data_IF_134482906676
#
_entry.id   IF_134482906676
#
_cell.length_a   1.000
_cell.length_b   1.000
_cell.length_c   1.000
_cell.angle_alpha   90.00
_cell.angle_beta   90.00
_cell.angle_gamma   90.00
#
_symmetry.space_group_name_H-M   'P 1'
#
loop_
_entity.id
_entity.type
_entity.pdbx_description
1 polymer ?
#
# COMPACT_ATOMS: atom_id res chain seq x y z
N UNK A 1 -20.86 51.83 58.68
CA UNK A 1 -21.95 50.97 58.99
C UNK A 1 -21.48 49.28 58.70
N UNK A 2 -21.37 48.77 59.00
CA UNK A 2 -20.88 47.11 58.88
C UNK A 2 -20.62 46.49 57.86
N UNK A 3 -19.62 45.88 57.78
CA UNK A 3 -18.74 44.46 58.14
C UNK A 3 -17.73 44.14 57.41
N UNK A 4 -16.61 43.45 57.86
CA UNK A 4 -15.89 42.45 57.83
C UNK A 4 -15.83 41.72 56.57
N UNK A 5 -15.15 41.07 56.10
CA UNK A 5 -13.43 39.90 57.56
C UNK A 5 -12.27 39.87 56.23
N UNK A 6 -11.32 39.76 56.57
CA UNK A 6 -10.36 38.84 57.00
C UNK A 6 -9.33 38.76 55.61
N UNK A 7 -8.07 38.75 56.04
CA UNK A 7 -6.91 37.98 55.29
C UNK A 7 -6.47 37.01 55.50
N UNK A 8 -6.01 36.37 54.40
CA UNK A 8 -4.47 35.71 54.27
C UNK A 8 -4.85 34.21 54.94
N UNK A 9 -4.40 33.18 53.81
CA UNK A 9 -3.00 32.41 54.19
C UNK A 9 -3.04 30.99 53.08
N UNK A 10 -1.87 30.73 52.54
CA UNK A 10 -1.29 29.87 51.67
C UNK A 10 -1.21 28.84 52.86
N UNK A 11 -1.30 26.81 52.42
CA UNK A 11 -0.56 25.98 52.44
C UNK A 11 -0.98 24.79 51.71
N UNK A 12 0.32 24.27 51.62
CA UNK A 12 0.64 23.20 50.61
C UNK A 12 0.08 21.91 51.76
N UNK A 13 -0.31 20.85 50.64
CA UNK A 13 -0.71 19.69 50.93
C UNK A 13 -0.25 19.07 49.86
N UNK A 14 1.18 18.62 50.74
CA UNK A 14 1.89 17.16 50.07
C UNK A 14 1.02 15.59 49.96
N UNK A 15 0.32 15.27 48.86
CA UNK A 15 -0.34 13.39 48.90
C UNK A 15 0.19 12.91 47.65
N UNK A 16 1.54 12.51 48.29
CA UNK A 16 2.16 10.83 47.90
C UNK A 16 1.30 9.89 47.35
N UNK A 17 1.00 9.65 46.24
CA UNK A 17 0.66 7.95 46.06
C UNK A 17 1.34 7.81 45.45
N UNK A 18 2.14 6.78 46.32
CA UNK A 18 3.27 5.92 45.35
C UNK A 18 2.70 4.74 44.65
N UNK A 19 3.49 4.63 43.43
CA UNK A 19 3.04 3.33 42.60
C UNK A 19 3.15 2.24 43.12
N UNK A 20 2.34 1.37 42.98
CA UNK A 20 2.68 0.15 43.27
C UNK A 20 3.07 -0.81 42.33
N UNK A 21 4.03 -1.52 42.10
CA UNK A 21 4.86 -2.34 40.83
C UNK A 21 3.51 -3.47 40.87
N UNK A 22 3.44 -3.82 39.93
CA UNK A 22 3.14 -5.47 39.64
C UNK A 22 1.86 -5.57 39.83
N UNK A 23 0.92 -5.15 39.18
CA UNK A 23 -0.52 -5.92 39.30
C UNK A 23 -0.94 -6.41 37.70
N UNK A 24 -0.23 -7.69 37.60
CA UNK A 24 -0.19 -8.10 36.34
C UNK A 24 -2.11 -8.32 36.33
N UNK A 25 -2.30 -8.32 35.20
CA UNK A 25 -3.76 -7.86 34.77
C UNK A 25 -4.72 -9.95 35.14
N UNK A 26 -5.61 -9.64 35.82
CA UNK A 26 -6.46 -11.26 36.42
C UNK A 26 -6.38 -11.98 35.09
N UNK A 27 -6.16 -13.37 35.11
CA UNK A 27 -6.16 -14.41 33.82
C UNK A 27 -7.55 -14.93 33.55
N UNK A 28 -7.72 -14.65 32.16
CA UNK A 28 -9.15 -14.87 31.90
C UNK A 28 -10.09 -13.46 31.34
N UNK A 29 -9.98 -12.33 31.18
CA UNK A 29 -10.10 -11.62 30.22
C UNK A 29 -9.91 -12.19 28.98
N UNK A 30 -10.43 -12.60 27.82
CA UNK A 30 -10.49 -12.62 26.48
C UNK A 30 -10.78 -11.80 25.85
N UNK A 31 -9.26 -10.39 25.26
CA UNK A 31 -9.43 -9.35 24.97
C UNK A 31 -9.94 -9.31 23.67
N UNK A 32 -11.15 -8.52 23.47
CA UNK A 32 -12.45 -8.56 22.43
C UNK A 32 -11.31 -8.68 21.35
N UNK A 33 -11.49 -9.71 20.04
CA UNK A 33 -10.66 -9.37 19.02
C UNK A 33 -10.32 -7.86 17.88
N UNK A 34 -9.42 -7.57 18.27
CA UNK A 34 -8.63 -6.10 17.99
C UNK A 34 -9.54 -6.31 16.87
N UNK A 35 -10.39 -4.86 16.26
CA UNK A 35 -10.95 -4.98 14.81
C UNK A 35 -10.34 -4.65 13.54
N UNK A 36 -10.49 -5.48 12.91
CA UNK A 36 -9.84 -5.81 11.73
C UNK A 36 -9.22 -4.96 11.23
N UNK A 37 -8.14 -4.84 11.14
CA UNK A 37 -7.05 -3.78 10.32
C UNK A 37 -6.75 -4.03 9.45
N UNK A 38 -6.67 -4.72 8.40
CA UNK A 38 -6.04 -4.98 6.95
C UNK A 38 -7.77 -6.00 6.00
N UNK A 39 -7.75 -5.89 5.09
CA UNK A 39 -8.62 -6.65 4.25
C UNK A 39 -9.07 -7.75 4.37
N UNK A 40 -7.59 -8.82 4.91
CA UNK A 40 -7.80 -10.26 4.85
C UNK A 40 -8.16 -10.54 6.13
N UNK A 41 -7.94 -9.20 6.80
CA UNK A 41 -8.31 -9.72 8.71
C UNK A 41 -9.94 -9.75 8.59
N UNK A 42 -10.44 -8.25 7.91
CA UNK A 42 -11.82 -8.31 7.78
C UNK A 42 -12.69 -9.05 6.84
N UNK A 43 -12.14 -9.88 6.33
CA UNK A 43 -13.08 -11.09 5.49
C UNK A 43 -12.73 -12.30 6.09
N UNK A 44 -11.35 -12.79 7.26
CA UNK A 44 -11.87 -13.64 8.18
C UNK A 44 -12.94 -13.40 8.92
N UNK A 45 -12.75 -12.11 9.18
CA UNK A 45 -13.81 -12.30 10.42
C UNK A 45 -15.36 -12.53 10.23
N UNK A 46 -15.72 -11.77 8.86
CA UNK A 46 -16.96 -12.01 8.71
C UNK A 46 -17.33 -12.74 7.02
N UNK A 47 -16.25 -13.60 6.69
CA UNK A 47 -16.45 -14.25 5.42
C UNK A 47 -17.15 -13.64 4.28
N UNK A 48 -18.38 -13.65 3.68
CA UNK A 48 -18.70 -13.27 2.39
C UNK A 48 -18.39 -12.08 2.48
N UNK A 49 -17.68 -11.02 2.04
CA UNK A 49 -17.96 -9.46 1.60
C UNK A 49 -17.78 -9.18 0.46
N UNK A 50 -18.42 -7.95 0.21
CA UNK A 50 -18.60 -7.83 -1.38
C UNK A 50 -17.21 -6.44 -1.89
N UNK A 51 -16.77 -6.64 -2.79
CA UNK A 51 -15.79 -5.22 -3.00
C UNK A 51 -16.30 -3.62 -2.37
N UNK A 52 -15.38 -2.79 -2.33
CA UNK A 52 -15.59 -1.82 -1.95
C UNK A 52 -14.63 -1.05 -0.82
N UNK A 53 -15.62 0.21 -0.48
CA UNK A 53 -14.59 0.84 0.27
C UNK A 53 -14.70 0.27 1.84
N UNK A 54 -14.18 0.12 2.75
CA UNK A 54 -14.09 0.09 3.81
C UNK A 54 -13.18 0.94 5.03
N UNK A 55 -13.75 0.72 6.27
CA UNK A 55 -12.68 1.42 7.06
C UNK A 55 -12.51 0.40 8.30
N UNK A 56 -10.89 0.57 7.66
CA UNK A 56 -10.03 -0.74 8.84
C UNK A 56 -9.72 0.44 10.35
N UNK A 57 -9.06 -0.61 10.92
CA UNK A 57 -8.60 0.26 12.66
C UNK A 57 -7.31 0.03 12.34
N UNK A 58 -6.99 1.59 13.19
CA UNK A 58 -5.88 1.89 13.15
C UNK A 58 -5.27 2.76 11.84
N UNK A 59 -6.48 2.98 10.82
CA UNK A 59 -5.82 3.89 8.97
C UNK A 59 -6.82 4.67 9.75
N UNK A 60 -6.25 6.04 9.66
CA UNK A 60 -7.19 7.36 9.72
C UNK A 60 -8.22 6.92 8.06
N UNK A 61 -7.83 6.70 7.14
CA UNK A 61 -8.10 6.58 6.22
C UNK A 61 -9.00 5.54 5.45
N UNK A 62 -9.99 5.43 4.70
CA UNK A 62 -10.48 4.03 4.38
C UNK A 62 -10.03 3.58 3.21
N UNK A 63 -9.70 2.64 2.63
CA UNK A 63 -9.13 1.58 1.69
C UNK A 63 -10.35 0.56 0.88
N UNK A 64 -9.72 0.66 -0.52
CA UNK A 64 -10.11 -0.27 -1.42
C UNK A 64 -10.42 -1.74 -1.07
N UNK A 65 -10.93 -2.81 -0.71
CA UNK A 65 -10.72 -3.97 -0.26
C UNK A 65 -11.60 -5.44 -1.35
N UNK A 66 -10.79 -5.81 -2.28
CA UNK A 66 -11.05 -6.72 -3.58
C UNK A 66 -10.85 -8.26 -2.62
N UNK A 67 -12.31 -8.79 -2.58
CA UNK A 67 -12.91 -9.66 -1.56
C UNK A 67 -13.01 -10.93 -2.49
N UNK A 68 -13.07 -10.72 -4.21
CA UNK A 68 -13.92 -11.16 -5.18
C UNK A 68 -12.62 -12.18 -5.73
N UNK A 69 -11.59 -11.20 -6.26
CA UNK A 69 -10.24 -11.85 -6.92
C UNK A 69 -9.18 -12.63 -6.40
N UNK A 70 -9.11 -13.79 -6.34
CA UNK A 70 -7.89 -14.49 -6.20
C UNK A 70 -7.44 -14.50 -4.81
N UNK A 71 -8.64 -15.04 -4.31
CA UNK A 71 -9.11 -15.65 -2.77
C UNK A 71 -9.41 -14.29 -1.81
N UNK A 72 -9.64 -13.11 -2.45
CA UNK A 72 -9.77 -12.24 -1.51
C UNK A 72 -9.37 -11.44 -0.40
N UNK A 73 -8.97 -10.84 -0.12
CA UNK A 73 -8.53 -10.23 1.00
C UNK A 73 -7.76 -9.20 0.53
N UNK A 74 -7.68 -8.59 -0.64
CA UNK A 74 -6.54 -7.42 -1.32
C UNK A 74 -6.80 -6.11 -0.81
N UNK A 75 -5.97 -5.64 -0.23
CA UNK A 75 -6.02 -3.99 -0.37
C UNK A 75 -4.90 -2.97 -1.04
N UNK A 76 -5.98 -2.44 -1.71
CA UNK A 76 -5.50 -1.70 -2.86
C UNK A 76 -4.70 -0.29 -2.00
N UNK A 77 -3.25 -0.43 -2.82
CA UNK A 77 -2.41 0.25 -2.34
C UNK A 77 -1.85 1.85 -3.00
N UNK A 78 -2.41 1.20 -4.49
CA UNK A 78 -2.50 2.52 -5.46
C UNK A 78 -3.15 2.03 -6.88
N UNK A 79 -3.93 3.44 -7.43
CA UNK A 79 -4.77 3.53 -8.72
C UNK A 79 -3.73 4.61 -9.61
N UNK A 80 -3.22 4.28 -10.73
CA UNK A 80 -2.31 5.13 -11.71
C UNK A 80 -3.82 5.24 -12.69
N UNK A 81 -4.68 5.83 -13.04
CA UNK A 81 -5.80 6.05 -13.87
C UNK A 81 -5.14 7.05 -14.84
N UNK A 82 -4.26 7.75 -14.41
CA UNK A 82 -3.87 9.02 -15.45
C UNK A 82 -2.65 9.09 -15.32
N UNK A 83 -1.75 9.72 -15.99
CA UNK A 83 -0.54 10.83 -15.23
C UNK A 83 -0.78 12.04 -15.08
N UNK A 84 -1.88 12.42 -14.81
CA UNK A 84 -1.88 13.69 -14.32
C UNK A 84 -1.39 14.10 -13.07
N UNK A 85 -0.87 15.15 -12.81
CA UNK A 85 -0.68 15.36 -11.26
C UNK A 85 0.51 14.47 -10.38
N UNK A 86 0.83 13.62 -10.81
CA UNK A 86 1.81 12.89 -10.13
C UNK A 86 3.43 13.06 -10.04
N UNK A 87 3.91 13.30 -8.74
CA UNK A 87 5.42 13.64 -8.42
C UNK A 87 5.72 12.45 -7.83
N UNK A 88 7.30 12.28 -7.54
CA UNK A 88 8.05 11.59 -6.70
C UNK A 88 7.44 11.51 -5.33
N UNK A 89 6.48 12.52 -4.41
CA UNK A 89 6.18 13.05 -3.26
C UNK A 89 5.20 12.26 -3.31
N UNK A 90 3.97 12.41 -3.72
CA UNK A 90 2.53 11.44 -3.60
C UNK A 90 2.22 10.35 -4.77
N UNK A 91 3.81 9.87 -4.78
CA UNK A 91 3.53 8.41 -5.33
C UNK A 91 2.67 8.08 -4.18
N UNK A 92 3.75 8.02 -2.91
CA UNK A 92 3.39 8.00 -1.44
C UNK A 92 2.33 8.05 -0.67
N UNK A 93 1.31 9.11 -1.21
CA UNK A 93 0.70 9.73 -0.62
C UNK A 93 -0.47 10.51 -1.39
N UNK A 94 -1.33 9.98 -2.11
CA UNK A 94 -2.36 11.04 -2.69
C UNK A 94 -3.96 10.53 -2.65
N UNK A 95 -4.58 11.24 -2.86
CA UNK A 95 -6.37 11.04 -2.33
C UNK A 95 -6.89 10.34 -1.43
N UNK A 96 -5.41 10.20 -0.56
CA UNK A 96 -5.85 9.02 0.69
C UNK A 96 -6.99 8.49 0.80
N UNK A 97 -7.99 9.94 1.23
CA UNK A 97 -9.14 9.83 1.91
C UNK A 97 -10.39 9.10 0.91
N UNK A 98 -9.98 9.46 -0.36
CA UNK A 98 -11.00 8.16 -1.57
C UNK A 98 -10.47 7.40 -2.40
N UNK A 99 -10.54 5.99 -1.89
CA UNK A 99 -9.80 5.56 -2.60
C UNK A 99 -10.85 5.07 -3.78
N UNK A 100 -9.83 4.72 -4.94
CA UNK A 100 -10.90 4.28 -6.07
C UNK A 100 -10.36 3.72 -7.59
N UNK A 101 -10.97 2.84 -7.40
CA UNK A 101 -9.98 1.78 -8.83
C UNK A 101 -10.07 2.80 -10.51
N UNK A 102 -10.95 4.30 -10.58
CA UNK A 102 -10.76 4.67 -11.26
C UNK A 102 -10.65 6.12 -11.57
N UNK A 103 -9.66 6.50 -10.21
CA UNK A 103 -9.14 7.73 -10.06
C UNK A 103 -7.67 7.94 -9.45
N UNK A 104 -7.00 8.28 -9.62
CA UNK A 104 -5.42 8.58 -8.75
C UNK A 104 -5.22 8.53 -7.68
N UNK A 105 -5.39 7.53 -7.14
CA UNK A 105 -5.12 7.33 -5.39
C UNK A 105 -3.74 6.40 -5.07
N UNK A 106 -3.46 7.23 -3.80
CA UNK A 106 -1.87 6.08 -3.29
C UNK A 106 -2.30 6.32 -1.89
N UNK A 107 -2.15 5.01 -0.95
CA UNK A 107 -1.35 4.96 -0.11
C UNK A 107 -0.62 4.31 0.08
N UNK A 108 0.42 4.09 -1.13
CA UNK A 108 1.88 3.04 -1.03
C UNK A 108 2.25 3.17 0.03
N UNK A 109 2.75 4.55 0.91
CA UNK A 109 3.20 5.20 2.02
C UNK A 109 2.76 3.98 3.21
N UNK A 110 1.70 3.39 3.39
CA UNK A 110 1.27 2.55 4.19
C UNK A 110 1.19 1.20 4.01
N UNK A 111 1.63 1.02 3.18
CA UNK A 111 2.11 -0.84 2.39
C UNK A 111 2.30 -1.74 3.52
N UNK A 112 3.71 -0.89 3.49
CA UNK A 112 4.41 -1.40 5.14
C UNK A 112 4.00 -1.78 6.82
N UNK A 113 3.27 -0.73 6.93
CA UNK A 113 2.42 -0.78 7.92
C UNK A 113 1.38 -1.88 7.98
N UNK A 114 0.92 -2.01 6.58
CA UNK A 114 -0.44 -2.74 6.62
C UNK A 114 -0.18 -4.50 6.08
N UNK A 115 1.26 -4.67 5.82
CA UNK A 115 1.94 -5.63 5.57
C UNK A 115 2.47 -6.29 6.73
N UNK A 116 2.71 -4.93 7.58
CA UNK A 116 3.28 -5.54 9.04
C UNK A 116 2.41 -6.43 9.94
N UNK A 117 0.78 -6.58 10.05
CA UNK A 117 -0.34 -7.91 10.31
C UNK A 117 0.17 -8.79 10.12
N UNK A 118 0.61 -9.14 9.14
CA UNK A 118 0.58 -10.83 8.49
C UNK A 118 2.05 -10.97 9.18
N UNK A 119 2.26 -12.70 9.34
CA UNK A 119 2.90 -13.56 9.95
C UNK A 119 3.76 -14.03 9.45
N UNK A 120 3.81 -14.37 8.20
CA UNK A 120 4.32 -15.16 7.17
C UNK A 120 5.61 -14.71 6.64
N UNK A 121 6.76 -15.57 6.34
CA UNK A 121 8.05 -14.63 6.13
C UNK A 121 7.63 -14.17 4.49
N UNK A 122 6.90 -13.92 3.81
CA UNK A 122 6.82 -13.37 2.50
C UNK A 122 5.15 -12.71 2.96
N UNK A 123 4.68 -11.68 1.66
CA UNK A 123 3.45 -11.00 1.57
C UNK A 123 3.43 -11.38 0.43
N UNK A 124 1.96 -10.92 -0.05
CA UNK A 124 1.56 -11.10 -1.60
C UNK A 124 1.59 -9.84 -2.13
N UNK A 125 1.83 -9.46 -3.27
CA UNK A 125 1.42 -8.12 -4.13
C UNK A 125 1.12 -8.39 -5.54
N UNK A 126 -0.05 -7.23 -5.81
CA UNK A 126 -0.48 -7.79 -7.57
C UNK A 126 -0.55 -6.66 -8.09
N UNK A 127 -0.06 -6.77 -9.01
CA UNK A 127 0.20 -5.37 -10.21
C UNK A 127 -1.09 -5.92 -11.57
N UNK A 128 -1.99 -5.27 -11.39
CA UNK A 128 -3.06 -4.82 -13.20
C UNK A 128 -2.33 -3.56 -14.02
N UNK A 129 -2.32 -4.17 -15.29
CA UNK A 129 -2.38 -2.97 -15.89
C UNK A 129 -3.80 -3.26 -16.97
N UNK A 130 -4.04 -2.00 -17.54
CA UNK A 130 -5.13 -1.86 -18.22
C UNK A 130 -6.38 -2.61 -17.59
N UNK A 131 -6.97 -1.99 -16.43
CA UNK A 131 -7.67 -2.19 -15.40
C UNK A 131 -9.20 -1.46 -15.52
N UNK A 132 -9.31 -0.46 -16.37
CA UNK A 132 -10.30 0.24 -17.24
C UNK A 132 -10.96 -0.84 -18.22
N UNK A 133 -10.51 -1.67 -18.92
CA UNK A 133 -10.67 -2.69 -19.60
C UNK A 133 -11.43 -3.79 -18.98
N UNK A 134 -10.87 -4.65 -18.15
CA UNK A 134 -10.75 -5.75 -17.29
C UNK A 134 -10.11 -5.90 -15.98
N UNK A 135 -10.53 -6.42 -15.07
CA UNK A 135 -9.42 -6.77 -13.97
C UNK A 135 -8.59 -8.20 -14.26
N UNK A 136 -7.19 -8.05 -13.42
CA UNK A 136 -6.51 -9.01 -13.71
C UNK A 136 -5.98 -9.30 -15.15
N UNK A 137 -5.30 -8.13 -15.62
CA UNK A 137 -5.19 -8.24 -16.89
C UNK A 137 -3.48 -7.43 -17.04
N UNK A 138 -2.45 -7.42 -18.25
CA UNK A 138 -1.25 -7.51 -17.99
C UNK A 138 -0.70 -7.29 -16.74
N UNK A 139 -0.14 -8.40 -15.83
CA UNK A 139 0.47 -8.32 -14.82
C UNK A 139 0.39 -9.17 -13.90
N UNK A 140 0.36 -9.79 -12.42
CA UNK A 140 0.10 -10.95 -11.89
C UNK A 140 0.28 -10.89 -10.67
N UNK A 141 0.65 -11.89 -9.76
CA UNK A 141 0.95 -11.73 -8.46
C UNK A 141 1.95 -12.62 -8.27
N UNK A 142 2.39 -11.35 -6.98
CA UNK A 142 4.13 -11.94 -6.88
C UNK A 142 3.98 -12.40 -5.51
N UNK A 143 4.89 -13.25 -5.15
CA UNK A 143 5.14 -13.20 -3.14
C UNK A 143 6.67 -12.44 -3.15
N UNK A 144 7.14 -11.35 -2.09
CA UNK A 144 8.07 -10.96 -1.57
C UNK A 144 8.88 -11.49 -0.39
N UNK A 145 9.61 -11.39 0.14
CA UNK A 145 10.07 -11.32 1.37
C UNK A 145 10.05 -9.68 2.26
N UNK A 146 9.36 -10.42 3.55
CA UNK A 146 8.42 -9.42 4.53
C UNK A 146 9.70 -8.41 4.97
N UNK A 147 10.84 -7.91 4.69
CA UNK A 147 11.43 -7.33 5.01
C UNK A 147 11.43 -6.70 3.45
N UNK A 148 11.62 -6.65 2.50
CA UNK A 148 11.19 -5.46 1.71
C UNK A 148 9.89 -4.52 2.13
N UNK A 149 10.04 -3.09 1.25
CA UNK A 149 9.11 -2.09 1.29
C UNK A 149 8.74 -1.77 0.15
N UNK A 150 7.05 -1.44 0.02
CA UNK A 150 6.62 -0.80 -0.77
C UNK A 150 7.13 0.73 -1.33
N UNK A 151 8.05 1.20 -0.72
CA UNK A 151 8.38 2.74 -1.33
C UNK A 151 10.04 2.41 -1.24
N UNK A 152 10.48 1.38 -1.76
CA UNK A 152 12.12 1.40 -2.21
C UNK A 152 12.14 2.30 -3.18
N UNK A 153 13.33 3.31 -2.61
CA UNK A 153 14.00 3.73 -3.78
C UNK A 153 14.72 3.67 -4.56
N UNK A 154 15.67 1.77 -4.45
CA UNK A 154 16.05 1.59 -5.35
C UNK A 154 15.85 0.21 -5.87
N UNK A 155 16.46 -0.22 -7.28
CA UNK A 155 15.61 -1.99 -7.54
C UNK A 155 16.56 -2.68 -7.66
N UNK A 156 16.30 -2.73 -6.11
CA UNK A 156 17.54 -4.14 -5.05
C UNK A 156 16.24 -5.12 -4.55
N UNK A 157 15.10 -5.20 -4.70
CA UNK A 157 14.19 -5.83 -4.27
C UNK A 157 13.92 -7.13 -5.17
N UNK A 158 14.58 -7.96 -5.37
CA UNK A 158 14.84 -8.78 -6.75
C UNK A 158 14.42 -9.95 -6.18
N UNK A 159 14.36 -10.49 -4.89
CA UNK A 159 13.87 -12.06 -4.67
C UNK A 159 12.21 -12.37 -4.58
N UNK A 160 11.89 -11.73 -5.49
CA UNK A 160 9.86 -12.08 -5.74
C UNK A 160 9.93 -13.67 -6.72
N UNK A 161 8.47 -13.97 -6.30
CA UNK A 161 8.31 -15.70 -6.96
C UNK A 161 7.28 -15.00 -7.55
N UNK A 162 6.87 -15.05 -9.06
CA UNK A 162 5.65 -15.19 -9.56
C UNK A 162 4.94 -16.19 -9.27
N UNK A 163 3.99 -16.02 -8.75
CA UNK A 163 2.74 -17.15 -8.34
C UNK A 163 1.42 -17.06 -9.39
N UNK A 164 1.18 -15.86 -9.73
CA UNK A 164 0.25 -16.54 -11.00
C UNK A 164 0.50 -14.96 -12.24
N UNK A 165 0.35 -15.17 -13.40
CA UNK A 165 0.45 -14.34 -14.30
C UNK A 165 -0.64 -14.31 -14.90
N UNK A 166 -1.12 -12.97 -15.17
CA UNK A 166 -2.07 -12.20 -15.78
C UNK A 166 -1.43 -11.87 -17.38
N UNK A 167 -2.03 -12.28 -18.42
CA UNK A 167 -2.44 -12.50 -19.99
C UNK A 167 -0.84 -12.85 -20.40
N UNK A 168 -0.46 -12.73 -21.78
CA UNK A 168 1.10 -13.33 -22.01
C UNK A 168 2.04 -12.15 -22.27
N UNK A 169 3.26 -12.29 -21.39
CA UNK A 169 4.03 -11.21 -21.33
C UNK A 169 5.02 -12.18 -20.39
N UNK A 170 6.60 -11.78 -20.85
CA UNK A 170 7.67 -12.26 -20.90
C UNK A 170 8.70 -11.02 -19.62
N UNK A 171 9.72 -11.86 -18.51
CA UNK A 171 10.00 -10.48 -18.62
C UNK A 171 11.50 -10.15 -19.14
N UNK A 172 11.78 -8.87 -19.30
CA UNK A 172 12.65 -8.37 -19.70
C UNK A 172 12.74 -6.57 -19.75
N UNK A 173 13.62 -6.56 -21.25
CA UNK A 173 13.77 -4.88 -21.52
C UNK A 173 12.71 -4.44 -21.98
N UNK A 174 11.99 -4.72 -22.54
CA UNK A 174 10.65 -4.68 -23.15
C UNK A 174 9.41 -4.76 -22.41
N UNK A 175 9.65 -4.96 -20.99
CA UNK A 175 8.82 -5.47 -20.50
C UNK A 175 8.90 -5.44 -18.89
N UNK A 176 8.12 -5.97 -17.97
CA UNK A 176 7.99 -5.77 -16.71
C UNK A 176 9.73 -6.88 -15.94
N UNK A 177 10.29 -6.21 -15.50
CA UNK A 177 11.79 -7.21 -14.71
C UNK A 177 11.22 -7.46 -13.22
N UNK A 178 12.31 -8.44 -12.67
CA UNK A 178 12.28 -9.19 -11.57
C UNK A 178 12.44 -8.60 -10.51
N UNK A 179 11.76 -7.50 -10.36
CA UNK A 179 11.99 -6.82 -8.70
C UNK A 179 10.31 -6.05 -8.77
N UNK A 180 10.24 -5.88 -7.29
CA UNK A 180 9.03 -5.03 -6.60
C UNK A 180 9.50 -3.57 -7.38
N UNK A 181 8.23 -2.67 -7.65
CA UNK A 181 7.91 -1.45 -7.94
C UNK A 181 8.43 -0.76 -7.41
N UNK A 182 9.73 0.44 -7.41
CA UNK A 182 10.67 1.28 -6.99
C UNK A 182 10.56 2.01 -7.44
N UNK A 183 10.61 3.53 -6.25
CA UNK A 183 10.52 4.99 -6.50
C UNK A 183 11.87 5.72 -7.07
N UNK A 184 11.47 6.05 -8.37
CA UNK A 184 12.68 6.69 -9.36
C UNK A 184 13.18 7.78 -8.51
N UNK A 185 13.77 8.28 -7.12
CA UNK A 185 14.05 9.48 -6.59
C UNK A 185 15.67 10.05 -7.14
N UNK A 186 16.51 9.45 -8.11
CA UNK A 186 18.21 9.41 -8.44
C UNK A 186 17.94 9.64 -9.99
N UNK A 187 16.72 10.47 -10.23
CA UNK A 187 17.08 10.52 -11.82
C UNK A 187 16.79 9.70 -12.86
N UNK A 188 16.96 8.65 -12.38
CA UNK A 188 17.52 7.51 -13.51
C UNK A 188 16.30 7.88 -14.68
N UNK A 189 16.98 7.52 -16.11
CA UNK A 189 16.42 8.33 -17.01
C UNK A 189 15.54 10.10 -16.96
N UNK A 190 16.45 10.79 -16.05
CA UNK A 190 15.75 12.12 -15.83
C UNK A 190 15.01 12.23 -15.85
N UNK A 191 14.09 10.95 -14.47
CA UNK A 191 13.21 11.21 -13.66
C UNK A 191 11.91 10.24 -13.98
N UNK A 192 12.07 10.45 -15.67
CA UNK A 192 10.75 10.28 -16.40
C UNK A 192 9.61 8.77 -15.88
N UNK A 193 10.35 7.69 -15.69
CA UNK A 193 9.40 6.91 -14.83
C UNK A 193 9.48 7.33 -13.23
N UNK A 194 8.69 7.45 -12.70
CA UNK A 194 7.83 7.63 -11.05
C UNK A 194 7.83 6.41 -10.39
N UNK A 195 7.54 5.75 -10.63
CA UNK A 195 7.27 3.99 -9.70
C UNK A 195 7.31 3.00 -10.84
N UNK A 196 8.54 2.02 -11.15
CA UNK A 196 8.79 1.24 -11.88
C UNK A 196 9.00 0.08 -11.75
N UNK A 197 9.08 -1.25 -12.38
CA UNK A 197 9.94 -2.45 -12.42
C UNK A 197 10.97 -2.25 -13.14
N UNK A 198 11.37 -1.46 -13.54
CA UNK A 198 12.79 -1.61 -14.80
C UNK A 198 14.09 -1.49 -14.05
N UNK A 199 15.06 -2.35 -14.01
CA UNK A 199 16.34 -2.34 -13.25
C UNK A 199 16.76 -1.42 -13.99
N UNK A 200 17.87 -0.35 -13.17
CA UNK A 200 18.53 0.46 -13.50
C UNK A 200 19.39 0.18 -14.73
N UNK A 201 19.92 -0.94 -14.29
CA UNK A 201 21.15 -1.14 -15.58
C UNK A 201 20.62 -2.14 -17.07
N UNK A 202 19.14 -1.82 -16.99
CA UNK A 202 17.91 -2.29 -18.27
C UNK A 202 18.30 -1.05 -19.27
N UNK A 203 18.74 0.27 -19.14
CA UNK A 203 18.07 1.31 -19.28
C UNK A 203 17.36 1.58 -20.68
N UNK A 204 16.40 0.94 -19.95
CA UNK A 204 14.90 0.57 -20.36
C UNK A 204 13.47 1.63 -19.71
N UNK A 205 12.76 1.74 -20.06
CA UNK A 205 11.87 2.89 -19.26
C UNK A 205 10.09 1.69 -19.49
N UNK A 206 10.54 0.41 -20.45
CA UNK A 206 9.18 -0.84 -20.04
C UNK A 206 9.12 -1.37 -18.29
N UNK A 207 7.60 -1.41 -18.41
CA UNK A 207 7.07 -1.91 -17.05
C UNK A 207 7.48 -1.21 -15.83
N UNK A 208 6.44 0.22 -16.77
CA UNK A 208 6.56 1.83 -15.67
C UNK A 208 5.18 1.21 -15.20
N UNK A 209 4.99 1.57 -14.00
CA UNK A 209 3.74 2.04 -13.55
C UNK A 209 2.84 3.69 -13.90
N UNK A 210 4.17 4.53 -12.97
CA UNK A 210 3.68 5.89 -13.36
C UNK A 210 4.61 6.71 -14.09
N UNK A 211 4.73 7.07 -15.04
CA UNK A 211 5.49 7.88 -15.31
C UNK A 211 5.14 9.78 -15.07
N UNK A 212 6.07 10.78 -14.80
CA UNK A 212 6.08 12.02 -15.11
C UNK A 212 5.16 12.54 -15.99
N UNK A 213 4.21 13.17 -16.05
CA UNK A 213 3.28 13.83 -16.88
C UNK A 213 4.22 14.72 -17.99
N UNK A 214 5.20 15.50 -17.36
CA UNK A 214 5.72 16.16 -18.18
C UNK A 214 7.33 15.60 -18.98
N UNK A 215 6.90 14.40 -19.03
CA UNK A 215 8.44 13.62 -19.66
C UNK A 215 8.14 12.91 -21.09
N UNK A 216 6.76 12.19 -21.37
CA UNK A 216 6.61 11.78 -22.67
C UNK A 216 5.16 11.90 -23.56
N UNK A 217 5.03 11.76 -24.54
CA UNK A 217 3.92 11.61 -25.54
C UNK A 217 2.91 10.81 -25.17
N UNK A 218 3.58 9.33 -24.68
CA UNK A 218 2.43 8.44 -24.47
C UNK A 218 1.00 8.96 -23.31
N UNK A 219 0.16 8.70 -23.97
CA UNK A 219 -1.25 8.70 -22.51
C UNK A 219 -1.31 8.01 -21.39
N UNK A 220 -0.91 6.92 -21.57
CA UNK A 220 -0.33 6.14 -19.80
C UNK A 220 1.30 5.16 -19.93
N UNK A 221 1.47 5.17 -18.99
CA UNK A 221 2.95 5.12 -18.79
C UNK A 221 3.31 3.28 -19.43
N UNK A 222 5.06 3.41 -20.46
CA UNK A 222 5.29 2.35 -21.24
C UNK A 222 5.25 0.98 -20.34
N UNK A 223 4.39 -0.23 -20.65
CA UNK A 223 4.19 -0.78 -19.67
C UNK A 223 4.96 -2.24 -20.26
N UNK A 224 4.16 -3.20 -21.22
CA UNK A 224 4.76 -4.08 -22.07
C UNK A 224 4.68 -4.39 -23.40
N UNK A 225 5.49 -3.63 -24.02
CA UNK A 225 5.98 -3.73 -25.32
C UNK A 225 5.24 -4.54 -26.60
N UNK A 226 4.68 -5.76 -26.20
CA UNK A 226 4.11 -6.58 -26.81
C UNK A 226 3.26 -6.95 -26.20
N UNK A 227 1.84 -6.55 -27.02
CA UNK A 227 0.38 -6.92 -26.02
C UNK A 227 -0.22 -5.90 -25.43
N UNK A 228 1.12 -5.30 -24.70
CA UNK A 228 0.33 -3.62 -23.89
C UNK A 228 1.34 -2.49 -23.73
N UNK A 229 1.30 -1.81 -25.06
CA UNK A 229 2.29 -1.03 -25.08
C UNK A 229 2.27 0.07 -24.04
N UNK A 230 0.85 0.50 -23.13
CA UNK A 230 0.11 1.47 -22.84
C UNK A 230 -0.36 0.71 -21.67
N UNK A 231 0.06 1.50 -20.38
CA UNK A 231 -0.44 0.59 -19.21
C UNK A 231 -1.89 0.83 -18.89
N UNK A 232 -2.21 1.83 -19.35
CA UNK A 232 -3.88 1.96 -18.83
C UNK A 232 -3.56 2.63 -17.31
N UNK A 233 -4.68 2.15 -17.11
CA UNK A 233 -5.14 1.90 -15.25
C UNK A 233 -4.15 1.17 -14.92
N UNK A 234 -3.57 1.33 -13.97
CA UNK A 234 -2.91 0.40 -13.23
C UNK A 234 -3.20 0.27 -11.95
N UNK A 235 -3.30 -0.95 -11.09
CA UNK A 235 -3.75 -0.97 -9.56
C UNK A 235 -2.29 -1.91 -8.79
N UNK A 236 -2.25 -1.15 -8.00
CA UNK A 236 -1.01 -1.91 -6.82
C UNK A 236 -1.81 -2.70 -5.61
N UNK A 237 -2.07 -3.44 -5.01
CA UNK A 237 -2.68 -4.29 -4.55
C UNK A 237 -1.95 -4.88 -3.67
N UNK A 238 -1.88 -5.29 -2.27
CA UNK A 238 -0.63 -5.88 -1.15
C UNK A 238 -1.97 -6.42 -0.22
N UNK A 239 -1.14 -7.58 -0.14
CA UNK A 239 -2.26 -9.08 1.15
C UNK A 239 -1.34 -9.51 1.60
N UNK A 240 -0.89 -9.81 3.11
CA UNK A 240 -0.11 -9.91 3.89
C UNK A 240 0.00 -11.09 4.26
N UNK A 241 -0.24 -12.13 3.45
CA UNK A 241 0.03 -13.33 3.89
C UNK A 241 -0.11 -14.31 2.30
N UNK A 242 0.06 -15.20 2.37
CA UNK A 242 0.40 -16.00 1.44
C UNK A 242 -0.75 -16.89 1.18
N UNK A 243 -1.36 -17.30 -0.52
CA UNK A 243 -2.45 -18.14 -0.62
C UNK A 243 -1.91 -19.45 -0.62
N UNK A 244 -2.71 -20.45 0.50
CA UNK A 244 -2.04 -22.02 0.83
C UNK A 244 -1.89 -22.42 -0.72
#
# INVERSE_FOLDING_TARGET
MVAEVARTALAAGSGGGQSAPGQEPPAGQTRPPSAPATCLQLQRANGSLADGVYQLAGLAEPVYCDFSHDGGGWTLLLTAASRAGWDRLNVRLRSADRPSLTDNYSILGRGDRLKAFGTGHRFAYRLEGQAQVDRRQWGGIWLAPRDYTFTPETDTQRDIALVKKFDSWTYGKPSLQKTMPWINVEDYLKGIPLLTTTLKASNDWWGTLLTDPATTSYQHSPWIHVGAPQSGTVLYWMREEVLP
#
